data_IF_156226549222
#
_entry.id   IF_156226549222
#
_cell.length_a   1.000
_cell.length_b   1.000
_cell.length_c   1.000
_cell.angle_alpha   90.00
_cell.angle_beta   90.00
_cell.angle_gamma   90.00
#
_symmetry.space_group_name_H-M   'P 1'
#
loop_
_entity.id
_entity.type
_entity.pdbx_description
1 polymer ?
#
# COMPACT_ATOMS: atom_id res chain seq x y z
N UNK A 1 -1.44 6.83 9.19
CA UNK A 1 -1.80 7.94 9.88
C UNK A 1 -2.59 7.57 11.15
N UNK A 2 -3.78 7.00 10.45
CA UNK A 2 -5.01 6.55 11.37
C UNK A 2 -4.67 5.37 12.36
N UNK A 3 -3.84 4.35 12.57
CA UNK A 3 -3.26 2.98 13.26
C UNK A 3 -2.19 4.63 14.34
N UNK A 4 -1.44 5.21 13.78
CA UNK A 4 -0.74 6.09 14.88
C UNK A 4 -1.36 6.89 15.70
N UNK A 5 -2.66 7.66 15.14
CA UNK A 5 -3.35 8.68 15.94
C UNK A 5 -4.33 7.28 17.09
N UNK A 6 -4.02 6.45 16.37
CA UNK A 6 -5.15 5.27 17.55
C UNK A 6 -4.41 4.50 19.02
N UNK A 7 -3.06 5.14 18.58
CA UNK A 7 -1.72 4.41 19.01
C UNK A 7 -1.70 5.51 19.88
N UNK A 8 -2.30 6.91 20.49
CA UNK A 8 -2.08 8.04 20.79
C UNK A 8 -1.33 9.10 20.54
N UNK A 9 -1.08 9.45 19.25
CA UNK A 9 -0.28 10.12 18.65
C UNK A 9 -0.86 10.97 17.47
N UNK A 10 -0.89 12.27 17.80
CA UNK A 10 -1.77 13.09 16.74
C UNK A 10 -0.76 14.15 16.69
N UNK A 11 0.74 15.09 16.90
CA UNK A 11 1.71 15.48 16.46
C UNK A 11 2.36 14.62 15.35
N UNK A 12 2.20 14.64 14.08
CA UNK A 12 3.14 14.08 13.20
C UNK A 12 3.82 14.55 12.02
N UNK A 13 5.10 14.63 12.16
CA UNK A 13 6.12 15.04 10.94
C UNK A 13 6.24 14.33 9.94
N UNK A 14 5.43 14.37 8.42
CA UNK A 14 6.05 13.99 7.52
C UNK A 14 6.77 14.59 6.48
N UNK A 15 8.43 13.58 6.83
CA UNK A 15 9.50 13.59 5.88
C UNK A 15 9.03 13.57 4.46
N UNK A 16 8.99 14.57 3.14
CA UNK A 16 8.76 13.98 2.01
C UNK A 16 9.47 14.20 1.04
N UNK A 17 9.80 14.07 0.01
CA UNK A 17 10.66 14.03 -1.53
C UNK A 17 9.76 14.04 -2.34
N UNK A 18 10.09 12.98 -3.33
CA UNK A 18 9.43 12.71 -4.51
C UNK A 18 7.48 12.66 -4.21
N UNK A 19 6.97 13.42 -5.06
CA UNK A 19 5.56 14.03 -5.11
C UNK A 19 4.98 14.51 -3.60
N UNK A 20 5.75 15.35 -2.81
CA UNK A 20 5.70 15.98 -1.86
C UNK A 20 4.37 16.94 -1.92
N UNK A 21 4.04 17.42 -2.87
CA UNK A 21 2.64 18.50 -3.14
C UNK A 21 2.14 17.51 -3.38
N UNK A 22 1.63 16.10 -4.16
CA UNK A 22 0.87 15.58 -3.83
C UNK A 22 0.49 14.78 -2.31
N UNK A 23 1.34 14.36 -1.49
CA UNK A 23 1.15 13.96 -0.25
C UNK A 23 0.87 15.36 0.43
N UNK A 24 1.10 16.43 0.25
CA UNK A 24 0.49 17.69 1.32
C UNK A 24 -0.94 17.99 1.19
N UNK A 25 -1.10 18.10 -0.38
CA UNK A 25 -2.46 17.99 -1.12
C UNK A 25 -3.22 16.91 -0.53
N UNK A 26 -3.07 15.84 -0.27
CA UNK A 26 -4.38 14.47 0.34
C UNK A 26 -4.55 14.90 1.43
N UNK A 27 -3.33 15.14 2.31
CA UNK A 27 -3.17 14.79 3.84
C UNK A 27 -3.63 16.83 4.74
N UNK A 28 -3.78 17.44 3.62
CA UNK A 28 -3.66 18.99 4.33
C UNK A 28 -2.69 19.28 5.80
N UNK A 29 -3.77 19.63 6.71
CA UNK A 29 -2.81 19.72 7.88
C UNK A 29 -3.37 18.83 8.97
N UNK A 30 -3.87 17.30 8.47
CA UNK A 30 -4.41 16.74 8.92
C UNK A 30 -5.92 16.56 9.73
N UNK A 31 -6.03 17.75 9.32
CA UNK A 31 -7.41 18.24 10.65
C UNK A 31 -8.84 17.11 10.11
N UNK A 32 -8.98 16.76 8.82
CA UNK A 32 -9.67 15.74 8.35
C UNK A 32 -9.56 14.45 9.18
N UNK A 33 -8.46 14.01 9.57
CA UNK A 33 -7.96 12.95 10.47
C UNK A 33 -8.04 12.99 11.62
N UNK A 34 -8.16 14.54 12.08
CA UNK A 34 -7.78 14.54 13.91
C UNK A 34 -6.61 14.48 14.02
N UNK A 35 -5.67 14.76 13.20
CA UNK A 35 -4.10 14.70 13.90
C UNK A 35 -3.59 16.24 13.14
N UNK A 36 -2.45 16.88 13.65
CA UNK A 36 -1.78 17.94 13.29
C UNK A 36 -0.42 17.65 12.56
N UNK A 37 -0.01 17.93 11.42
CA UNK A 37 0.78 17.41 10.25
C UNK A 37 1.79 18.46 10.10
N UNK A 38 3.41 18.14 10.26
CA UNK A 38 3.75 18.80 10.06
C UNK A 38 4.57 18.39 8.48
N UNK A 39 5.42 19.08 7.95
CA UNK A 39 5.60 18.73 7.00
C UNK A 39 6.95 19.25 6.68
N UNK A 40 8.46 18.26 6.59
CA UNK A 40 9.76 18.71 6.00
C UNK A 40 9.47 18.12 4.70
N UNK A 41 10.70 18.82 3.91
CA UNK A 41 11.17 18.35 2.63
C UNK A 41 12.64 17.78 2.65
N UNK A 42 12.62 16.70 2.20
CA UNK A 42 13.71 16.11 1.89
C UNK A 42 14.15 16.34 0.64
N UNK A 43 14.72 17.55 0.04
CA UNK A 43 15.44 17.88 -1.27
C UNK A 43 16.12 17.05 -2.17
N UNK A 44 17.30 16.45 -1.40
CA UNK A 44 17.54 14.88 -2.00
C UNK A 44 17.34 13.58 -1.48
N UNK A 45 16.94 13.14 -2.22
CA UNK A 45 16.82 11.26 -1.70
C UNK A 45 17.87 10.88 -1.35
N UNK A 46 18.43 11.21 -0.20
CA UNK A 46 20.16 10.82 -0.10
C UNK A 46 19.85 9.73 1.36
N UNK A 47 18.65 9.13 1.47
CA UNK A 47 18.47 8.20 2.31
C UNK A 47 17.45 8.12 3.49
N UNK A 48 17.70 7.01 4.36
CA UNK A 48 16.84 7.19 5.88
C UNK A 48 17.41 7.92 7.02
N UNK A 49 18.56 8.01 6.74
CA UNK A 49 18.93 9.20 7.61
C UNK A 49 19.46 10.45 7.69
N UNK A 50 19.30 10.60 6.20
CA UNK A 50 19.20 12.17 6.32
C UNK A 50 17.72 12.59 6.21
N UNK A 51 16.78 11.44 5.61
CA UNK A 51 15.38 12.13 5.81
C UNK A 51 15.25 11.97 7.41
N UNK A 52 15.45 11.32 8.09
CA UNK A 52 15.30 11.64 9.55
C UNK A 52 16.22 12.76 10.22
N UNK A 53 17.31 13.45 9.67
CA UNK A 53 17.71 14.69 10.15
C UNK A 53 17.17 16.00 9.93
N UNK A 54 16.19 15.59 8.80
CA UNK A 54 15.60 16.92 8.42
C UNK A 54 14.09 17.24 9.04
N UNK A 55 13.97 16.06 10.22
CA UNK A 55 13.19 16.11 11.21
C UNK A 55 13.73 16.91 12.67
N UNK A 56 15.45 16.71 12.94
CA UNK A 56 15.59 17.33 14.20
C UNK A 56 15.66 18.37 14.86
N UNK A 57 14.94 19.39 14.26
CA UNK A 57 14.39 20.91 15.12
C UNK A 57 13.35 20.45 15.29
N UNK A 58 12.30 19.79 14.60
CA UNK A 58 10.82 19.26 15.59
C UNK A 58 10.23 18.22 16.52
N UNK A 59 11.63 17.56 16.70
CA UNK A 59 11.70 16.54 17.67
C UNK A 59 12.39 17.11 18.91
N UNK A 60 11.58 16.63 20.16
CA UNK A 60 12.04 17.38 21.70
C UNK A 60 12.06 16.39 22.31
N UNK A 61 11.19 15.11 22.39
CA UNK A 61 10.76 14.40 23.24
C UNK A 61 11.83 12.81 22.74
N UNK A 62 10.98 11.72 23.24
CA UNK A 62 10.57 9.99 22.57
C UNK A 62 9.94 10.40 21.67
N UNK A 63 10.20 9.71 20.21
CA UNK A 63 9.43 9.92 19.20
C UNK A 63 9.46 8.05 18.31
N UNK A 64 8.01 8.40 17.66
CA UNK A 64 8.08 6.68 17.09
C UNK A 64 9.05 7.54 15.23
N UNK A 65 9.12 6.56 14.66
CA UNK A 65 9.79 7.04 13.60
C UNK A 65 9.27 5.59 12.52
N UNK A 66 8.72 5.90 11.21
CA UNK A 66 8.13 5.09 10.59
C UNK A 66 8.53 5.25 8.97
N UNK A 67 8.50 4.32 8.29
CA UNK A 67 8.54 4.04 6.66
C UNK A 67 7.57 4.45 6.32
N UNK A 68 6.76 5.67 5.13
CA UNK A 68 5.51 5.88 5.16
C UNK A 68 4.90 4.69 3.92
N UNK A 69 5.45 3.80 3.89
CA UNK A 69 5.15 2.63 3.03
C UNK A 69 4.60 1.15 3.34
N UNK A 70 4.55 1.11 5.15
CA UNK A 70 3.99 -0.05 5.65
C UNK A 70 2.75 -0.13 6.47
N UNK A 71 1.69 -0.85 6.25
CA UNK A 71 0.79 -1.35 7.15
C UNK A 71 1.52 -1.89 8.29
N UNK A 72 0.77 -1.56 9.33
CA UNK A 72 1.44 -2.04 10.70
C UNK A 72 -0.44 -1.93 11.57
N UNK A 73 -0.24 -3.18 12.78
CA UNK A 73 -1.30 -3.36 13.36
C UNK A 73 -1.42 -1.81 14.39
N UNK A 74 -2.40 -1.68 14.39
CA UNK A 74 -2.74 -0.45 15.49
C UNK A 74 -2.20 -1.31 17.50
N UNK A 75 -2.35 -2.31 17.52
CA UNK A 75 -1.55 -2.84 18.88
C UNK A 75 -0.76 -3.15 18.72
N UNK A 76 0.51 -3.12 18.04
CA UNK A 76 2.13 -3.16 17.98
C UNK A 76 2.62 -1.64 18.28
N UNK A 77 1.74 -0.73 17.63
CA UNK A 77 1.77 0.67 17.82
C UNK A 77 1.49 1.14 18.99
N UNK A 78 0.88 0.75 19.71
CA UNK A 78 0.38 0.98 21.10
C UNK A 78 1.23 0.00 22.35
N UNK A 79 2.26 -0.76 22.00
CA UNK A 79 2.70 -1.29 22.95
C UNK A 79 4.01 -1.32 22.17
N UNK A 80 4.80 -0.24 21.64
CA UNK A 80 5.89 0.12 20.74
C UNK A 80 6.42 1.54 21.36
N UNK A 81 5.16 2.08 21.76
CA UNK A 81 5.14 4.00 22.20
C UNK A 81 5.29 3.64 23.71
N UNK A 82 5.13 2.38 24.31
CA UNK A 82 5.37 2.33 25.73
C UNK A 82 6.63 1.79 26.42
N UNK A 83 7.45 1.21 25.21
CA UNK A 83 8.64 0.79 25.40
C UNK A 83 9.64 1.73 25.61
N UNK A 84 10.85 1.49 26.05
CA UNK A 84 11.49 2.36 26.42
C UNK A 84 12.93 2.49 25.35
N UNK A 85 12.85 3.79 24.78
CA UNK A 85 13.82 3.69 23.69
C UNK A 85 15.16 3.30 23.77
N UNK A 86 16.07 3.02 22.72
CA UNK A 86 15.94 2.91 21.65
C UNK A 86 15.34 1.22 21.49
N UNK A 87 14.46 1.47 20.56
CA UNK A 87 13.89 -0.11 20.15
C UNK A 87 13.66 0.06 18.57
N UNK A 88 13.99 -0.85 18.07
CA UNK A 88 13.48 -1.41 16.56
C UNK A 88 12.46 -2.50 16.66
N UNK A 89 11.66 -2.11 15.86
CA UNK A 89 10.92 -3.28 15.17
C UNK A 89 10.99 -4.03 14.49
N UNK A 90 10.82 -5.08 14.59
CA UNK A 90 11.22 -6.33 13.79
C UNK A 90 10.27 -7.64 13.14
N UNK A 91 10.20 -7.58 11.75
CA UNK A 91 9.32 -8.85 11.19
C UNK A 91 10.12 -9.94 10.68
N UNK A 92 9.95 -10.73 10.09
CA UNK A 92 10.21 -12.13 9.49
C UNK A 92 9.57 -12.27 8.21
N UNK A 93 10.31 -12.29 6.95
CA UNK A 93 9.90 -12.93 5.52
C UNK A 93 10.98 -13.92 5.12
N UNK A 94 9.90 -14.35 4.06
CA UNK A 94 11.10 -15.56 3.15
C UNK A 94 12.07 -15.24 2.21
N UNK A 95 12.23 -13.75 2.06
CA UNK A 95 13.04 -12.76 1.32
C UNK A 95 14.11 -11.63 2.61
N UNK A 96 14.82 -12.42 2.85
CA UNK A 96 15.26 -11.28 4.19
C UNK A 96 16.39 -10.74 3.30
N UNK A 97 16.96 -11.07 2.00
CA UNK A 97 17.85 -10.07 1.10
C UNK A 97 17.36 -9.21 0.97
N UNK A 98 16.57 -8.40 0.69
CA UNK A 98 16.10 -7.56 0.23
C UNK A 98 15.76 -5.86 1.54
N UNK A 99 15.97 -6.56 2.51
CA UNK A 99 16.37 -5.82 3.81
C UNK A 99 17.25 -6.13 4.67
N UNK A 100 17.29 -4.72 5.86
CA UNK A 100 18.26 -5.13 6.49
C UNK A 100 17.89 -6.71 7.49
N UNK A 101 18.92 -7.64 7.66
CA UNK A 101 18.71 -8.23 8.05
C UNK A 101 19.26 -8.87 9.56
N UNK A 102 18.70 -8.93 10.65
CA UNK A 102 18.75 -8.99 12.29
C UNK A 102 19.18 -10.35 12.73
N UNK A 103 20.09 -10.49 13.92
CA UNK A 103 20.24 -11.22 14.60
C UNK A 103 20.12 -10.79 15.99
N UNK A 104 19.64 -11.42 16.87
CA UNK A 104 18.84 -11.06 18.38
C UNK A 104 20.04 -12.26 19.35
N UNK A 105 19.67 -11.65 20.29
CA UNK A 105 20.40 -12.29 21.52
C UNK A 105 19.02 -11.76 22.41
N UNK A 106 18.19 -12.67 22.99
CA UNK A 106 17.48 -12.26 23.72
C UNK A 106 16.28 -11.31 23.07
N UNK A 107 16.55 -10.37 23.96
CA UNK A 107 15.29 -9.13 22.95
C UNK A 107 15.98 -8.19 23.13
N UNK A 108 17.59 -8.49 23.02
CA UNK A 108 18.68 -7.20 22.13
C UNK A 108 18.86 -7.83 20.48
N UNK A 109 18.94 -6.63 20.03
CA UNK A 109 19.64 -6.57 18.56
C UNK A 109 21.30 -6.76 18.50
N UNK A 110 21.93 -7.90 18.33
CA UNK A 110 23.19 -8.12 18.05
C UNK A 110 23.81 -8.04 17.03
N UNK A 111 22.95 -7.76 15.90
CA UNK A 111 23.27 -7.28 14.64
C UNK A 111 22.69 -7.21 13.79
N UNK A 112 23.11 -5.76 12.98
CA UNK A 112 22.14 -5.55 11.23
C UNK A 112 23.21 -5.27 10.35
N UNK A 113 22.73 -6.22 9.16
CA UNK A 113 23.00 -6.16 8.42
C UNK A 113 22.63 -6.10 6.73
N UNK A 114 22.72 -4.64 6.23
CA UNK A 114 21.76 -4.43 5.43
C UNK A 114 21.93 -4.87 3.91
N UNK A 115 20.73 -6.05 2.94
CA UNK A 115 20.81 -6.57 2.18
C UNK A 115 22.02 -7.00 1.97
N UNK A 116 22.00 -8.12 3.34
CA UNK A 116 22.97 -9.63 3.17
C UNK A 116 22.41 -10.29 1.94
N UNK A 117 23.84 -10.48 0.49
CA UNK A 117 23.55 -11.87 -0.09
C UNK A 117 23.34 -13.25 0.32
N UNK A 118 23.74 -13.11 1.95
CA UNK A 118 23.93 -14.66 2.88
C UNK A 118 23.34 -14.49 3.89
N UNK A 119 21.97 -13.77 4.34
CA UNK A 119 21.40 -13.59 5.39
C UNK A 119 21.41 -14.78 6.47
N UNK A 120 21.82 -14.48 7.59
CA UNK A 120 21.84 -14.90 8.99
C UNK A 120 20.54 -15.36 9.38
N UNK A 121 19.35 -14.54 9.06
CA UNK A 121 18.38 -14.64 9.79
C UNK A 121 17.13 -14.64 8.34
N UNK A 122 15.61 -15.00 9.15
CA UNK A 122 14.61 -14.50 8.84
C UNK A 122 13.59 -13.58 9.39
N UNK A 123 14.42 -13.07 10.53
CA UNK A 123 14.26 -11.65 11.15
C UNK A 123 14.99 -10.66 10.76
N UNK A 124 13.89 -9.35 9.70
CA UNK A 124 14.42 -7.86 9.42
C UNK A 124 13.84 -7.03 10.28
N UNK A 125 14.72 -5.79 10.01
CA UNK A 125 14.17 -4.78 10.38
C UNK A 125 13.02 -4.08 9.62
N UNK A 126 11.82 -4.22 10.43
CA UNK A 126 10.41 -3.66 9.77
C UNK A 126 10.48 -2.20 9.56
N UNK A 127 11.68 -1.34 9.55
CA UNK A 127 11.09 -0.11 9.15
C UNK A 127 10.73 1.26 10.71
N UNK A 128 10.38 0.40 11.60
CA UNK A 128 9.58 1.05 12.61
C UNK A 128 10.69 1.14 14.11
N UNK A 129 10.63 2.45 14.54
CA UNK A 129 11.52 2.68 15.48
C UNK A 129 11.11 3.37 16.57
N UNK A 130 11.23 3.36 17.90
CA UNK A 130 11.30 4.15 18.74
C UNK A 130 12.28 4.58 19.60
N UNK A 131 12.50 6.09 19.61
CA UNK A 131 14.07 6.62 19.53
C UNK A 131 13.55 7.93 20.56
N UNK A 132 14.71 8.18 21.08
CA UNK A 132 14.75 9.42 21.69
C UNK A 132 16.09 10.33 20.72
N UNK A 133 16.35 11.67 21.11
CA UNK A 133 16.70 12.49 20.43
C UNK A 133 18.15 12.33 20.65
N UNK A 134 18.65 11.43 20.85
CA UNK A 134 20.23 10.93 21.31
C UNK A 134 20.71 10.74 19.67
N UNK A 135 18.68 9.69 19.32
CA UNK A 135 19.62 9.45 17.75
C UNK A 135 20.43 9.98 17.07
N UNK A 136 20.01 11.44 17.05
CA UNK A 136 20.30 12.84 15.88
C UNK A 136 21.96 12.95 15.88
N UNK A 137 22.51 12.64 17.30
CA UNK A 137 24.20 12.83 17.27
C UNK A 137 24.62 11.77 17.03
N UNK A 138 23.88 10.44 17.25
CA UNK A 138 24.63 9.42 15.99
C UNK A 138 24.06 9.30 14.68
N UNK A 139 23.41 9.83 14.18
CA UNK A 139 22.90 10.48 12.88
C UNK A 139 23.99 11.25 12.07
N UNK A 140 24.71 11.89 12.89
CA UNK A 140 25.61 13.17 12.52
C UNK A 140 26.97 12.52 12.27
N UNK A 141 27.35 11.96 12.23
CA UNK A 141 28.47 10.60 12.22
C UNK A 141 27.98 9.62 11.09
N UNK A 142 27.05 9.34 10.63
CA UNK A 142 26.68 8.26 9.34
C UNK A 142 27.31 8.93 8.08
N UNK A 143 28.49 8.29 7.44
CA UNK A 143 28.90 8.61 6.39
C UNK A 143 28.04 8.07 4.91
N UNK A 144 28.13 8.28 3.83
CA UNK A 144 27.18 7.76 2.58
C UNK A 144 27.95 6.27 2.16
N UNK A 145 27.36 5.78 2.13
CA UNK A 145 27.14 4.30 1.55
C UNK A 145 27.75 3.80 0.47
N UNK A 146 27.97 2.76 -0.24
CA UNK A 146 28.73 2.68 -1.63
C UNK A 146 27.42 3.29 -1.88
N UNK A 147 26.26 2.71 -2.22
CA UNK A 147 25.00 3.40 -2.93
C UNK A 147 25.02 4.83 -2.91
N UNK A 148 25.73 5.54 -2.46
CA UNK A 148 25.61 7.35 -1.61
C UNK A 148 24.64 7.75 -1.06
N UNK A 149 23.95 6.30 -0.03
CA UNK A 149 22.82 6.79 0.74
C UNK A 149 23.48 6.75 2.28
N UNK A 150 22.89 8.05 3.13
CA UNK A 150 22.68 8.34 4.25
C UNK A 150 22.22 6.51 5.39
N UNK A 151 22.36 5.44 5.48
CA UNK A 151 21.68 4.38 6.25
C UNK A 151 21.34 4.69 7.55
N UNK A 152 20.21 4.43 8.03
CA UNK A 152 19.87 4.38 8.97
C UNK A 152 20.35 3.50 9.83
N UNK A 153 20.69 2.05 9.30
CA UNK A 153 20.85 1.07 10.37
C UNK A 153 22.67 1.58 10.41
N UNK A 154 23.27 2.40 9.51
CA UNK A 154 25.01 2.40 10.25
C UNK A 154 24.73 3.24 11.65
N UNK A 155 23.56 4.24 11.85
CA UNK A 155 23.34 4.62 12.98
C UNK A 155 23.18 4.42 14.20
N UNK A 156 22.94 2.83 13.66
CA UNK A 156 21.79 1.97 15.10
C UNK A 156 23.43 0.98 15.42
N UNK A 157 24.24 0.98 15.01
CA UNK A 157 25.79 0.26 14.99
C UNK A 157 26.14 0.60 16.45
N UNK A 158 26.21 1.80 17.27
CA UNK A 158 26.45 2.22 18.31
C UNK A 158 25.72 2.05 19.35
N UNK A 159 23.95 1.65 18.92
CA UNK A 159 23.40 1.47 20.43
C UNK A 159 23.37 -0.59 20.15
N UNK A 160 23.91 -1.24 19.17
CA UNK A 160 24.00 -2.71 19.34
C UNK A 160 25.18 -2.77 19.72
N UNK A 161 26.32 -1.71 19.50
CA UNK A 161 27.97 -2.30 20.11
C UNK A 161 27.81 -2.21 21.31
N UNK A 162 26.80 -1.40 22.49
CA UNK A 162 26.33 -0.94 23.77
C UNK A 162 25.24 -2.09 24.33
N UNK A 163 24.51 -2.92 23.12
CA UNK A 163 23.60 -3.69 23.74
C UNK A 163 23.00 -3.20 24.00
N UNK A 164 22.57 -1.81 23.50
CA UNK A 164 21.52 -1.06 24.05
C UNK A 164 20.04 -1.20 22.92
N UNK A 165 19.91 -1.44 21.69
CA UNK A 165 18.66 -1.50 21.13
C UNK A 165 17.94 -3.05 21.11
N UNK A 166 16.99 -2.33 22.04
CA UNK A 166 15.99 -3.53 22.05
C UNK A 166 14.88 -4.06 20.79
N UNK A 167 15.12 -5.38 20.65
CA UNK A 167 13.59 -5.79 19.48
C UNK A 167 12.45 -5.85 20.18
N UNK A 168 11.55 -5.07 19.23
CA UNK A 168 10.03 -5.43 19.20
C UNK A 168 9.46 -6.38 17.94
N UNK A 169 8.84 -7.58 18.29
CA UNK A 169 8.42 -8.40 17.01
C UNK A 169 6.89 -8.10 16.86
N UNK A 170 6.49 -7.13 15.57
CA UNK A 170 5.59 -6.92 15.28
C UNK A 170 4.33 -8.40 14.86
N UNK A 171 3.47 -8.66 15.33
CA UNK A 171 2.25 -9.10 14.85
C UNK A 171 2.06 -9.07 13.64
N UNK A 172 1.84 -7.76 12.77
CA UNK A 172 1.54 -7.85 11.67
C UNK A 172 2.58 -6.31 10.58
N UNK A 173 3.34 -6.90 9.98
CA UNK A 173 3.75 -5.95 8.96
C UNK A 173 3.97 -6.51 7.25
N UNK A 174 3.16 -5.09 6.84
CA UNK A 174 3.17 -5.48 5.38
C UNK A 174 4.25 -4.35 4.68
N UNK A 175 4.68 -4.88 4.08
CA UNK A 175 5.53 -3.29 3.13
C UNK A 175 4.70 -3.46 1.76
N UNK A 176 4.81 -2.48 1.61
CA UNK A 176 3.72 -1.71 0.23
C UNK A 176 4.70 -1.24 -0.76
N UNK A 177 5.82 -1.88 -1.15
CA UNK A 177 6.73 -1.67 -1.85
C UNK A 177 6.61 -1.64 -3.61
N UNK A 178 5.40 -2.14 -4.00
CA UNK A 178 4.91 -2.44 -5.66
C UNK A 178 3.51 -3.11 -4.92
N UNK A 179 2.57 -1.99 -6.17
CA UNK A 179 1.19 -1.88 -6.53
C UNK A 179 0.15 -3.22 -5.74
N UNK A 180 1.29 -4.39 -6.28
CA UNK A 180 0.16 -6.01 -5.87
C UNK A 180 0.55 -6.02 -4.15
N UNK A 181 1.08 -5.39 -3.43
CA UNK A 181 1.53 -5.31 -2.33
C UNK A 181 0.27 -4.45 -1.36
N UNK A 182 -0.42 -3.89 -2.17
CA UNK A 182 -1.71 -3.09 -2.10
C UNK A 182 -2.88 -4.15 -1.79
N UNK A 183 -2.85 -4.98 -2.57
CA UNK A 183 -3.87 -6.02 -2.40
C UNK A 183 -3.53 -7.01 -1.53
N UNK A 184 -2.43 -7.09 -0.78
CA UNK A 184 -2.30 -7.74 0.53
C UNK A 184 -2.89 -6.91 1.55
N UNK A 185 -2.28 -5.60 1.54
CA UNK A 185 -2.99 -4.38 2.81
C UNK A 185 -4.30 -3.94 2.86
N UNK A 186 -4.60 -4.43 1.16
CA UNK A 186 -6.53 -4.56 1.34
C UNK A 186 -6.99 -5.54 1.76
N UNK A 187 -6.74 -6.73 1.76
CA UNK A 187 -7.51 -8.00 2.22
C UNK A 187 -7.18 -7.87 3.66
N UNK A 188 -6.12 -7.49 4.41
CA UNK A 188 -6.07 -6.97 5.69
C UNK A 188 -6.72 -6.17 6.29
N UNK A 189 -7.04 -5.21 5.44
CA UNK A 189 -8.00 -3.77 5.68
C UNK A 189 -9.45 -4.62 5.81
N UNK A 190 -10.00 -4.42 4.84
CA UNK A 190 -10.93 -5.47 4.84
C UNK A 190 -11.65 -6.56 5.61
N UNK A 191 -10.62 -6.96 6.17
CA UNK A 191 -10.94 -8.46 7.23
C UNK A 191 -11.00 -7.61 8.46
N UNK A 192 -11.16 -6.57 8.61
CA UNK A 192 -11.48 -5.46 10.17
C UNK A 192 -12.58 -5.06 10.16
N UNK A 193 -13.28 -4.75 8.94
CA UNK A 193 -14.35 -4.19 8.81
C UNK A 193 -15.48 -4.45 9.21
N UNK A 194 -16.54 -3.51 9.84
CA UNK A 194 -17.69 -3.84 9.98
C UNK A 194 -18.48 -2.87 9.21
N UNK A 195 -19.67 -4.21 8.77
CA UNK A 195 -20.73 -3.59 7.49
C UNK A 195 -21.04 -2.24 7.95
N UNK A 196 -21.40 -1.63 7.04
CA UNK A 196 -22.30 -0.25 7.27
C UNK A 196 -22.91 0.09 6.00
N UNK A 197 -24.08 0.54 5.67
CA UNK A 197 -24.07 0.72 4.11
C UNK A 197 -25.04 2.37 4.46
N UNK A 198 -24.29 3.19 3.62
CA UNK A 198 -24.88 4.73 4.07
C UNK A 198 -25.36 5.50 2.64
N UNK A 199 -25.63 4.62 1.33
CA UNK A 199 -25.97 4.49 0.28
C UNK A 199 -27.46 3.89 -0.06
N UNK A 200 -28.00 4.00 -1.17
CA UNK A 200 -29.18 3.34 -1.32
C UNK A 200 -29.36 2.03 -1.88
N UNK A 201 -29.55 0.58 -1.82
CA UNK A 201 -29.68 -0.30 -2.35
C UNK A 201 -30.99 -0.43 -2.26
N UNK A 202 -31.32 -1.13 -3.70
CA UNK A 202 -32.31 -1.18 -4.25
C UNK A 202 -33.22 -2.81 -4.01
N UNK A 203 -34.42 -3.23 -4.21
CA UNK A 203 -34.93 -4.67 -4.15
C UNK A 203 -34.16 -5.59 -5.43
N UNK A 204 -33.76 -6.70 -4.67
CA UNK A 204 -33.47 -7.96 -5.44
C UNK A 204 -31.85 -7.59 -5.64
N UNK A 205 -31.13 -7.06 -4.79
CA UNK A 205 -30.00 -6.88 -4.40
C UNK A 205 -29.84 -8.06 -3.32
N UNK A 206 -28.61 -8.73 -3.57
CA UNK A 206 -28.10 -9.90 -2.71
C UNK A 206 -26.79 -9.40 -2.11
N UNK A 207 -26.78 -9.27 -0.37
CA UNK A 207 -25.25 -8.79 0.07
C UNK A 207 -25.47 -10.07 0.87
N UNK A 208 -24.14 -10.43 1.00
CA UNK A 208 -23.53 -11.54 2.10
C UNK A 208 -22.31 -11.41 2.57
N UNK A 209 -21.84 -11.48 3.36
CA UNK A 209 -20.97 -10.87 4.15
C UNK A 209 -20.81 -9.70 4.56
N UNK A 210 -19.69 -9.52 5.06
CA UNK A 210 -19.05 -7.65 5.55
C UNK A 210 -19.11 -7.06 3.93
N UNK A 211 -19.97 -5.94 3.98
CA UNK A 211 -20.23 -4.56 3.03
C UNK A 211 -20.46 -3.28 3.31
N UNK A 212 -19.23 -2.56 3.18
CA UNK A 212 -19.45 -1.26 3.13
C UNK A 212 -19.73 -0.58 1.56
N UNK A 213 -20.87 0.42 1.96
CA UNK A 213 -21.41 1.42 0.93
C UNK A 213 -21.71 2.62 1.42
N UNK A 214 -20.98 3.67 1.00
CA UNK A 214 -20.71 4.83 1.00
C UNK A 214 -21.79 6.11 0.78
N UNK A 215 -21.77 6.85 1.04
CA UNK A 215 -22.99 8.22 1.01
C UNK A 215 -23.39 7.99 -0.56
N UNK A 216 -24.20 8.39 -0.90
CA UNK A 216 -24.53 8.69 -2.11
C UNK A 216 -24.55 7.67 -3.30
N UNK A 217 -24.06 6.35 -3.01
CA UNK A 217 -24.11 5.65 -4.05
C UNK A 217 -25.33 4.62 -3.74
N UNK A 218 -25.24 4.27 -5.05
CA UNK A 218 -26.96 3.10 -5.38
C UNK A 218 -26.27 2.04 -6.20
N UNK A 219 -26.87 0.95 -5.36
CA UNK A 219 -26.67 -0.40 -5.67
C UNK A 219 -27.86 -0.77 -6.45
N UNK A 220 -27.99 -0.92 -7.44
CA UNK A 220 -29.30 -1.14 -8.33
C UNK A 220 -29.64 -3.00 -8.13
N UNK A 221 -30.39 -3.40 -8.59
CA UNK A 221 -31.44 -4.75 -9.10
C UNK A 221 -31.01 -5.35 -9.25
N UNK A 222 -30.80 -6.78 -9.14
CA UNK A 222 -29.71 -7.95 -9.23
C UNK A 222 -28.52 -7.80 -9.16
N UNK A 223 -28.10 -6.84 -8.63
CA UNK A 223 -26.90 -7.04 -7.86
C UNK A 223 -26.62 -7.92 -7.24
N UNK A 224 -24.95 -8.62 -6.67
CA UNK A 224 -24.76 -9.43 -6.21
C UNK A 224 -23.70 -8.74 -5.34
N UNK A 225 -23.44 -9.04 -4.16
CA UNK A 225 -22.44 -8.46 -3.48
C UNK A 225 -21.58 -9.53 -2.50
N UNK A 226 -20.36 -10.14 -2.29
CA UNK A 226 -20.22 -11.40 -1.18
C UNK A 226 -18.60 -10.76 -0.86
N UNK A 227 -18.99 -9.77 -0.02
CA UNK A 227 -18.05 -9.80 1.20
C UNK A 227 -16.77 -10.43 1.77
N UNK A 228 -15.83 -9.63 2.04
CA UNK A 228 -16.29 -8.59 2.57
C UNK A 228 -15.40 -7.30 1.13
N UNK A 229 -16.17 -6.47 0.88
CA UNK A 229 -16.25 -5.38 0.01
C UNK A 229 -16.48 -4.21 0.54
N UNK A 230 -16.05 -2.88 -0.03
CA UNK A 230 -15.89 -1.53 0.07
C UNK A 230 -16.45 -1.15 -1.29
N UNK A 231 -17.02 -0.13 -1.40
CA UNK A 231 -17.82 0.67 -2.45
C UNK A 231 -17.49 2.05 -1.59
N UNK A 232 -16.85 3.23 -2.48
CA UNK A 232 -16.93 4.30 -1.32
C UNK A 232 -18.37 5.36 -2.07
N UNK A 233 -18.36 6.45 -1.99
CA UNK A 233 -19.39 7.24 -2.09
C UNK A 233 -19.94 7.63 -3.63
N UNK A 234 -20.89 8.75 -3.89
CA UNK A 234 -21.03 8.62 -4.84
C UNK A 234 -20.79 7.69 -6.15
N UNK A 235 -21.33 6.21 -5.85
CA UNK A 235 -20.69 5.51 -6.71
C UNK A 235 -22.14 4.78 -7.40
N UNK A 236 -21.84 4.37 -8.65
CA UNK A 236 -23.42 3.66 -9.19
C UNK A 236 -22.84 2.42 -9.14
N UNK A 237 -23.61 1.37 -9.29
CA UNK A 237 -23.45 -0.14 -9.22
C UNK A 237 -24.32 -0.74 -9.99
N UNK A 238 -24.01 -1.56 -10.90
CA UNK A 238 -25.11 -2.13 -11.58
C UNK A 238 -25.70 -2.07 -12.32
N UNK A 239 -26.97 -2.52 -12.79
CA UNK A 239 -27.70 -3.59 -12.86
C UNK A 239 -26.68 -5.36 -12.62
N UNK A 240 -27.12 -6.25 -12.07
CA UNK A 240 -26.72 -7.41 -12.20
C UNK A 240 -25.25 -7.55 -12.01
N UNK A 241 -24.84 -6.73 -11.34
CA UNK A 241 -22.77 -6.53 -10.91
C UNK A 241 -22.50 -7.61 -10.13
N UNK A 242 -21.26 -8.30 -10.23
CA UNK A 242 -21.08 -9.56 -9.18
C UNK A 242 -19.93 -8.90 -8.68
N UNK A 243 -19.88 -8.47 -7.24
CA UNK A 243 -18.44 -7.97 -6.26
C UNK A 243 -18.32 -8.95 -5.52
N UNK A 244 -17.20 -9.42 -6.12
CA UNK A 244 -16.36 -10.58 -5.30
C UNK A 244 -15.98 -10.16 -3.92
N UNK A 245 -15.23 -11.03 -2.63
CA UNK A 245 -14.49 -11.12 -1.77
C UNK A 245 -12.99 -9.78 -1.80
N UNK A 246 -12.68 -9.08 -0.98
CA UNK A 246 -10.97 -7.97 -1.21
C UNK A 246 -11.00 -7.10 -2.48
N UNK A 247 -12.63 -7.08 -2.93
CA UNK A 247 -12.73 -6.12 -3.64
C UNK A 247 -12.89 -4.71 -2.89
N UNK A 248 -11.96 -3.26 -3.51
CA UNK A 248 -12.45 -1.92 -2.80
C UNK A 248 -13.01 -1.03 -4.33
N UNK A 249 -13.92 -0.43 -4.06
CA UNK A 249 -14.09 0.65 -5.54
C UNK A 249 -14.20 1.88 -4.61
N UNK A 250 -13.34 2.79 -5.00
CA UNK A 250 -13.18 4.47 -4.46
C UNK A 250 -14.34 5.01 -5.03
N UNK A 251 -14.25 6.52 -4.76
CA UNK A 251 -15.22 7.32 -5.13
C UNK A 251 -15.61 7.44 -6.49
N UNK A 252 -16.96 7.88 -7.03
CA UNK A 252 -17.51 8.77 -7.87
C UNK A 252 -17.08 7.31 -8.99
N UNK A 253 -17.35 6.29 -8.89
CA UNK A 253 -17.06 5.30 -9.74
C UNK A 253 -18.56 4.66 -10.39
N UNK A 254 -18.59 4.05 -11.33
CA UNK A 254 -19.21 3.34 -11.97
C UNK A 254 -19.02 2.48 -12.38
N UNK A 255 -19.86 1.37 -11.99
CA UNK A 255 -19.47 -0.41 -12.60
C UNK A 255 -20.98 -0.83 -12.59
N UNK A 256 -21.01 -1.14 -14.09
CA UNK A 256 -22.01 -1.36 -14.88
C UNK A 256 -22.66 -2.76 -14.98
N UNK A 257 -23.59 -2.86 -15.65
CA UNK A 257 -23.95 -4.04 -15.86
C UNK A 257 -23.24 -5.44 -16.68
N UNK A 258 -24.02 -6.64 -15.38
CA UNK A 258 -23.19 -7.16 -16.30
C UNK A 258 -21.55 -7.60 -15.95
N UNK A 259 -20.75 -6.53 -15.15
CA UNK A 259 -19.63 -7.03 -14.38
C UNK A 259 -19.48 -7.44 -13.57
N UNK A 260 -18.24 -8.30 -13.78
CA UNK A 260 -17.73 -8.98 -12.53
C UNK A 260 -16.36 -8.98 -11.91
N UNK A 261 -16.13 -8.30 -10.45
CA UNK A 261 -14.53 -7.45 -10.12
C UNK A 261 -15.09 -8.38 -8.70
N UNK A 262 -13.43 -9.11 -8.87
CA UNK A 262 -12.78 -9.95 -7.60
C UNK A 262 -11.20 -8.93 -7.06
N UNK A 263 -11.30 -9.36 -5.70
CA UNK A 263 -10.14 -9.26 -5.18
C UNK A 263 -9.01 -7.77 -5.67
N UNK A 264 -9.74 -7.00 -6.06
CA UNK A 264 -9.49 -5.80 -6.96
C UNK A 264 -9.53 -4.44 -6.19
N UNK A 265 -8.52 -3.13 -6.26
CA UNK A 265 -8.89 -2.12 -5.83
C UNK A 265 -8.82 -0.94 -7.05
N UNK A 266 -10.38 -0.23 -6.97
CA UNK A 266 -10.16 0.60 -7.84
C UNK A 266 -10.26 1.78 -7.72
N UNK A 267 -9.78 2.89 -7.84
CA UNK A 267 -9.29 3.91 -7.68
C UNK A 267 -10.89 4.87 -8.14
N UNK A 268 -10.62 6.44 -7.41
CA UNK A 268 -11.51 7.12 -7.94
C UNK A 268 -12.22 7.52 -9.30
N UNK A 269 -13.28 7.64 -9.36
CA UNK A 269 -13.83 8.18 -10.93
C UNK A 269 -13.78 7.61 -11.64
N UNK A 270 -13.23 5.78 -11.58
CA UNK A 270 -13.02 4.57 -13.06
C UNK A 270 -14.50 4.20 -13.15
N UNK A 271 -14.51 4.10 -14.23
CA UNK A 271 -15.76 3.20 -15.12
C UNK A 271 -15.28 2.39 -15.60
N UNK A 272 -16.05 0.82 -15.18
CA UNK A 272 -15.93 -0.06 -15.18
C UNK A 272 -17.52 -0.33 -15.95
N UNK A 273 -17.91 -0.52 -17.09
CA UNK A 273 -19.15 -0.52 -17.44
C UNK A 273 -19.36 -1.83 -18.12
N UNK A 274 -20.49 -2.12 -18.78
CA UNK A 274 -21.04 -3.36 -19.26
C UNK A 274 -20.04 -4.65 -19.81
N UNK A 275 -20.35 -5.81 -19.30
CA UNK A 275 -19.70 -7.20 -19.09
C UNK A 275 -18.39 -6.97 -19.52
N UNK A 276 -17.83 -6.61 -18.18
CA UNK A 276 -16.10 -6.49 -18.05
C UNK A 276 -15.99 -7.39 -16.61
N UNK A 277 -14.79 -7.72 -16.88
CA UNK A 277 -14.22 -8.77 -15.82
C UNK A 277 -12.81 -7.99 -15.40
N UNK A 278 -12.87 -8.02 -14.02
CA UNK A 278 -11.63 -7.57 -13.44
C UNK A 278 -11.12 -7.80 -11.96
N UNK A 279 -10.17 -8.98 -12.25
CA UNK A 279 -9.66 -9.67 -11.61
C UNK A 279 -8.53 -9.69 -10.95
N UNK A 280 -8.05 -9.64 -9.05
CA UNK A 280 -6.75 -9.61 -8.41
C UNK A 280 -6.07 -8.00 -9.27
N UNK A 281 -6.60 -6.97 -9.13
CA UNK A 281 -5.68 -6.18 -9.96
C UNK A 281 -6.16 -4.89 -9.02
N UNK A 282 -5.24 -3.76 -9.56
CA UNK A 282 -4.63 -2.67 -9.02
C UNK A 282 -5.04 -1.73 -10.39
N UNK A 283 -6.34 -0.79 -10.49
CA UNK A 283 -6.56 0.20 -11.39
C UNK A 283 -6.86 1.66 -11.02
N UNK A 284 -5.90 2.75 -11.53
CA UNK A 284 -6.09 3.81 -10.98
C UNK A 284 -6.94 4.71 -10.96
N UNK A 285 -7.26 5.90 -11.33
CA UNK A 285 -8.12 6.95 -11.06
C UNK A 285 -8.45 7.26 -12.36
N UNK A 286 -10.06 7.64 -12.41
CA UNK A 286 -10.55 8.18 -13.66
C UNK A 286 -9.96 7.30 -15.22
N UNK A 287 -9.94 5.91 -14.95
CA UNK A 287 -10.25 4.75 -16.28
C UNK A 287 -11.11 4.58 -16.87
N UNK A 288 -11.30 4.17 -18.05
CA UNK A 288 -12.75 4.32 -18.67
C UNK A 288 -12.68 3.17 -19.74
N UNK A 289 -13.43 1.54 -18.92
CA UNK A 289 -13.01 0.30 -19.64
C UNK A 289 -14.30 0.15 -20.82
N UNK A 290 -14.06 0.28 -21.77
CA UNK A 290 -14.79 -0.12 -23.03
C UNK A 290 -15.16 -1.32 -22.81
N UNK A 291 -17.04 -1.57 -23.33
CA UNK A 291 -17.72 -2.99 -23.05
C UNK A 291 -17.07 -4.62 -23.37
N UNK A 292 -16.86 -5.45 -22.83
CA UNK A 292 -16.19 -6.56 -22.85
C UNK A 292 -14.92 -6.61 -22.76
N UNK A 293 -14.25 -5.65 -21.91
CA UNK A 293 -12.96 -5.98 -21.50
C UNK A 293 -12.65 -6.73 -20.02
N UNK A 294 -11.66 -7.34 -20.88
CA UNK A 294 -11.64 -8.80 -19.73
C UNK A 294 -9.52 -9.02 -19.08
N UNK A 295 -9.83 -8.54 -17.84
CA UNK A 295 -8.33 -8.75 -17.81
C UNK A 295 -8.01 -10.51 -16.77
N UNK A 296 -7.26 -10.96 -17.27
CA UNK A 296 -6.85 -12.51 -17.15
C UNK A 296 -5.88 -12.68 -15.80
N UNK A 297 -6.42 -12.70 -15.19
CA UNK A 297 -5.67 -12.98 -13.49
C UNK A 297 -5.14 -14.43 -13.08
N UNK A 298 -5.40 -15.11 -13.99
CA UNK A 298 -4.35 -16.93 -13.84
C UNK A 298 -3.55 -16.94 -14.89
N UNK A 299 -2.31 -17.41 -15.21
CA UNK A 299 -1.29 -18.33 -15.50
C UNK A 299 -1.81 -19.60 -16.11
N UNK A 300 -1.66 -19.83 -17.32
CA UNK A 300 -1.92 -20.96 -17.86
C UNK A 300 -0.98 -22.60 -17.04
N UNK A 301 0.05 -22.13 -16.75
CA UNK A 301 1.15 -23.08 -16.12
C UNK A 301 0.77 -22.82 -14.48
N UNK A 302 -0.34 -22.20 -13.92
CA UNK A 302 -0.56 -21.84 -12.63
C UNK A 302 0.45 -21.53 -12.11
N UNK A 303 1.80 -21.08 -12.15
CA UNK A 303 2.80 -20.27 -11.95
C UNK A 303 2.92 -18.92 -11.33
N UNK A 304 3.68 -18.87 -10.33
CA UNK A 304 3.28 -17.32 -9.97
C UNK A 304 3.75 -16.15 -11.31
N UNK A 305 2.88 -15.22 -10.60
CA UNK A 305 3.00 -14.14 -11.93
C UNK A 305 3.57 -13.08 -11.76
N UNK A 306 4.81 -12.73 -12.75
CA UNK A 306 5.80 -11.55 -12.96
C UNK A 306 5.03 -10.43 -13.69
N UNK A 307 5.74 -9.06 -12.60
CA UNK A 307 5.03 -8.09 -13.22
C UNK A 307 6.50 -7.18 -13.59
N UNK A 308 6.74 -6.84 -15.14
CA UNK A 308 8.20 -6.70 -15.58
C UNK A 308 9.18 -7.27 -15.03
N UNK A 309 9.40 -8.52 -15.01
CA UNK A 309 10.01 -9.15 -14.36
C UNK A 309 10.36 -9.89 -13.02
N UNK A 310 9.70 -8.64 -11.96
CA UNK A 310 9.40 -8.48 -10.97
C UNK A 310 8.59 -9.78 -10.49
N UNK A 311 8.76 -10.66 -9.25
CA UNK A 311 7.51 -11.56 -8.89
C UNK A 311 6.68 -10.87 -7.94
N UNK A 312 5.31 -11.06 -7.94
CA UNK A 312 4.27 -10.54 -7.26
C UNK A 312 3.96 -11.63 -5.63
N UNK A 313 4.77 -12.77 -6.00
CA UNK A 313 4.07 -13.60 -4.81
C UNK A 313 3.07 -14.26 -4.82
N UNK A 314 2.37 -13.98 -6.22
CA UNK A 314 1.05 -14.34 -6.41
C UNK A 314 0.48 -15.34 -7.66
N UNK A 315 -0.08 -16.17 -7.23
CA UNK A 315 -0.78 -17.05 -8.54
C UNK A 315 -1.71 -16.59 -9.17
N UNK A 316 -2.36 -15.57 -8.23
CA UNK A 316 -3.43 -14.90 -9.24
C UNK A 316 -3.15 -13.91 -9.16
N UNK A 317 -3.05 -12.96 -10.24
CA UNK A 317 -2.64 -11.32 -10.41
C UNK A 317 -2.98 -10.95 -11.51
N UNK A 318 -4.47 -10.23 -11.69
CA UNK A 318 -4.62 -9.49 -13.27
C UNK A 318 -3.20 -8.65 -13.76
N UNK A 319 -3.44 -7.34 -13.37
CA UNK A 319 -2.96 -6.25 -13.74
C UNK A 319 -2.85 -4.75 -13.10
N UNK A 320 -1.37 -3.85 -13.12
CA UNK A 320 -1.15 -2.87 -12.90
C UNK A 320 -2.06 -1.97 -13.71
N UNK A 321 -3.06 -0.53 -13.59
CA UNK A 321 -3.11 0.20 -14.44
C UNK A 321 -3.37 1.42 -13.62
N UNK A 322 -2.35 2.36 -14.48
CA UNK A 322 -2.36 3.68 -14.26
C UNK A 322 -3.58 4.41 -14.03
N UNK A 323 -3.34 5.53 -14.40
CA UNK A 323 -4.97 6.58 -13.80
C UNK A 323 -4.76 7.29 -15.42
N UNK A 324 -6.42 7.43 -16.28
CA UNK A 324 -6.84 7.96 -17.31
C UNK A 324 -6.60 7.01 -18.14
N UNK A 325 -6.51 5.73 -18.10
CA UNK A 325 -6.03 4.77 -18.72
C UNK A 325 -7.72 4.52 -19.56
N UNK A 326 -7.91 4.50 -21.10
CA UNK A 326 -9.42 4.08 -22.13
C UNK A 326 -8.97 2.96 -22.42
N UNK A 327 -9.64 1.93 -22.34
CA UNK A 327 -9.97 0.85 -23.27
C UNK A 327 -11.28 0.97 -24.61
N UNK A 328 -10.87 0.71 -25.52
CA UNK A 328 -11.84 0.74 -26.49
C UNK A 328 -12.23 -0.81 -25.96
N UNK A 329 -13.60 -1.35 -26.59
CA UNK A 329 -14.43 -1.98 -26.59
C UNK A 329 -13.92 -3.41 -26.98
N UNK A 330 -14.13 -4.30 -25.93
CA UNK A 330 -13.38 -5.99 -26.12
C UNK A 330 -11.68 -6.41 -26.21
N UNK A 331 -11.04 -5.18 -25.46
CA UNK A 331 -9.63 -5.58 -25.05
C UNK A 331 -9.64 -6.44 -23.88
N UNK A 332 -8.01 -7.43 -24.46
CA UNK A 332 -8.06 -8.48 -23.38
C UNK A 332 -6.77 -8.43 -23.11
N UNK A 333 -6.54 -7.80 -21.60
CA UNK A 333 -5.17 -7.69 -20.98
C UNK A 333 -4.35 -8.90 -20.38
N UNK A 334 -3.97 -9.57 -20.37
CA UNK A 334 -2.47 -10.43 -20.09
C UNK A 334 -2.51 -9.87 -18.47
N UNK A 335 -2.12 -11.50 -17.69
CA UNK A 335 -1.69 -11.47 -16.51
C UNK A 335 -0.66 -11.08 -16.32
N UNK A 336 -0.24 -10.28 -15.37
CA UNK A 336 1.05 -9.56 -14.79
C UNK A 336 1.17 -8.17 -15.99
N UNK A 337 0.29 -7.56 -16.91
CA UNK A 337 0.24 -6.47 -17.42
C UNK A 337 0.60 -5.08 -16.61
N UNK A 338 1.27 -4.28 -17.13
CA UNK A 338 1.68 -3.21 -16.49
C UNK A 338 1.02 -1.60 -17.05
N UNK A 339 0.28 -0.95 -17.39
CA UNK A 339 -0.41 -0.23 -17.82
C UNK A 339 -0.08 1.56 -17.44
N UNK A 340 0.75 2.24 -18.34
CA UNK A 340 0.88 3.21 -17.84
C UNK A 340 -0.04 4.56 -17.70
N UNK A 341 -0.39 5.63 -17.46
CA UNK A 341 -0.93 6.58 -17.02
C UNK A 341 -1.39 6.81 -18.02
N UNK A 342 -2.54 7.72 -18.47
CA UNK A 342 -2.86 8.05 -20.24
C UNK A 342 -2.75 7.67 -20.92
N UNK A 343 -2.74 6.34 -21.19
CA UNK A 343 -2.72 4.88 -22.40
C UNK A 343 -3.93 4.91 -22.92
N UNK A 344 -4.18 4.86 -24.04
CA UNK A 344 -5.18 4.58 -24.60
C UNK A 344 -5.47 3.25 -25.74
N UNK A 345 -5.99 2.40 -25.34
CA UNK A 345 -5.69 1.13 -26.00
C UNK A 345 -7.43 0.82 -26.94
N UNK A 346 -6.86 0.49 -28.49
CA UNK A 346 -8.13 0.59 -29.23
C UNK A 346 -8.58 -0.83 -28.88
N UNK A 347 -9.68 -0.97 -29.94
CA UNK A 347 -10.75 -2.07 -29.59
C UNK A 347 -10.24 -2.96 -30.37
N UNK A 348 -10.64 -4.36 -29.57
CA UNK A 348 -10.17 -5.61 -29.47
C UNK A 348 -8.31 -6.07 -29.59
N UNK A 349 -7.61 -5.07 -29.17
CA UNK A 349 -6.35 -5.25 -29.01
C UNK A 349 -5.98 -5.70 -27.82
N UNK A 350 -5.28 -6.67 -28.29
CA UNK A 350 -4.35 -7.45 -26.88
C UNK A 350 -3.46 -7.07 -26.39
N UNK A 351 -3.26 -6.55 -24.78
CA UNK A 351 -2.38 -5.68 -24.21
C UNK A 351 -1.42 -6.99 -22.94
N UNK A 352 -0.36 -7.06 -22.66
CA UNK A 352 0.87 -7.72 -23.09
C UNK A 352 1.90 -7.20 -22.02
N UNK A 353 2.31 -7.43 -20.81
CA UNK A 353 3.92 -7.03 -20.34
C UNK A 353 3.70 -5.31 -20.08
N UNK A 354 4.60 -4.34 -20.07
CA UNK A 354 4.58 -3.57 -19.69
C UNK A 354 4.45 -2.29 -21.00
N UNK A 355 3.28 -1.30 -20.51
CA UNK A 355 2.87 -0.40 -21.54
C UNK A 355 3.44 1.18 -21.19
N UNK A 356 4.24 1.84 -21.25
CA UNK A 356 4.64 2.98 -21.18
C UNK A 356 3.52 4.08 -21.02
N UNK A 357 3.82 5.29 -19.87
CA UNK A 357 2.54 6.37 -20.24
C UNK A 357 2.58 7.05 -21.22
N UNK A 358 0.60 7.48 -21.42
CA UNK A 358 0.76 8.30 -22.73
C UNK A 358 0.70 7.20 -24.30
N UNK A 359 0.59 6.17 -23.91
CA UNK A 359 0.95 5.08 -25.01
C UNK A 359 -0.41 4.60 -26.03
N UNK A 360 -0.35 5.17 -27.19
CA UNK A 360 -1.61 4.28 -27.54
C UNK A 360 -1.28 2.59 -28.82
N UNK A 361 -1.89 1.67 -27.65
CA UNK A 361 -1.74 0.35 -28.06
C UNK A 361 -3.17 0.33 -29.29
N UNK A 362 -2.72 -0.06 -30.53
CA UNK A 362 -3.31 -0.71 -31.45
C UNK A 362 -3.29 -2.76 -31.55
#
# INVERSE_FOLDING_TARGET
IESVKEAGISDIILVTGYHAEAVKSYFGKGEKLGVKITYVVQKKQLGTADALRQAETFVKDTFLMLNGDMLLDTEDLQHLVRMKAPVMAVSTTTHPQDFGVVTLSGSKISSLEEKSLHPKSDIINAGAYLFDTGIFELLKKVSPSTRGEYELTDALDEYIAENALSAYRLSLWVDVGYPWDMLTANEYLLSRLKSRIEGTVEDHVFIKGTVVIGKNSTIKSGTYIEGPVVIGDNCDVGPNAYLRPGTTVGNNCHIGHAVEIKNSIIFDGTKVPHYNYVGDSVIGSECNFGAGTKIANLRHDKGIVKVSGISTGRKKFGAVIGDKVLFGINCSVNTGSSIGSGTKVAPGAVVSGKVENNTVVR
#
